data_IF_378246140242
#
_entry.id   IF_378246140242
#
_cell.length_a   1.000
_cell.length_b   1.000
_cell.length_c   1.000
_cell.angle_alpha   90.00
_cell.angle_beta   90.00
_cell.angle_gamma   90.00
#
_symmetry.space_group_name_H-M   'P 1'
#
loop_
_entity.id
_entity.type
_entity.pdbx_description
1 polymer ?
#
# COMPACT_ATOMS: atom_id res chain seq x y z
N UNK A 1 79.43 -25.60 15.99
CA UNK A 1 78.99 -24.30 16.49
C UNK A 1 79.80 -23.10 16.29
N UNK A 2 80.18 -22.57 14.66
CA UNK A 2 81.00 -21.60 14.70
C UNK A 2 80.51 -20.43 15.60
N UNK A 3 80.80 -19.18 16.02
CA UNK A 3 80.31 -17.72 16.03
C UNK A 3 79.72 -17.10 14.86
N UNK A 4 79.92 -17.41 13.78
CA UNK A 4 79.48 -17.11 12.72
C UNK A 4 78.25 -17.56 11.91
N UNK A 5 77.83 -19.13 12.41
CA UNK A 5 76.53 -19.73 12.54
C UNK A 5 75.67 -19.00 13.40
N UNK A 6 76.18 -18.85 14.11
CA UNK A 6 74.98 -18.45 15.22
C UNK A 6 74.46 -16.98 15.19
N UNK A 7 75.17 -16.12 14.54
CA UNK A 7 75.05 -14.73 14.21
C UNK A 7 74.17 -14.69 12.83
N UNK A 8 74.32 -15.55 12.18
CA UNK A 8 73.39 -16.23 10.93
C UNK A 8 72.35 -16.65 11.15
N UNK A 9 72.32 -17.35 11.98
CA UNK A 9 70.90 -17.93 12.74
C UNK A 9 69.99 -16.80 12.93
N UNK A 10 70.63 -15.61 13.92
CA UNK A 10 70.02 -14.88 15.02
C UNK A 10 69.83 -13.95 13.71
N UNK A 11 70.46 -13.21 12.84
CA UNK A 11 69.76 -12.80 11.98
C UNK A 11 68.93 -13.35 10.80
N UNK A 12 69.09 -14.34 10.29
CA UNK A 12 67.89 -15.25 9.81
C UNK A 12 66.12 -14.47 10.87
N UNK A 13 66.31 -15.24 12.14
CA UNK A 13 65.38 -15.30 13.32
C UNK A 13 64.63 -13.96 12.86
N UNK A 14 65.68 -12.73 13.41
CA UNK A 14 65.31 -11.25 13.58
C UNK A 14 64.67 -11.09 11.87
N UNK A 15 64.68 -10.99 10.89
CA UNK A 15 64.18 -10.78 9.54
C UNK A 15 62.95 -11.87 8.96
N UNK A 16 63.18 -12.69 9.70
CA UNK A 16 61.67 -13.73 9.59
C UNK A 16 60.64 -13.01 10.88
N UNK A 17 61.18 -12.44 12.29
CA UNK A 17 60.31 -12.21 12.97
C UNK A 17 59.77 -10.69 12.51
N UNK A 18 60.33 -9.63 11.89
CA UNK A 18 60.19 -8.71 11.16
C UNK A 18 59.18 -8.82 10.62
N UNK A 19 59.10 -9.94 9.75
CA UNK A 19 58.35 -10.39 8.42
C UNK A 19 56.93 -11.17 8.82
N UNK A 20 56.83 -11.45 10.24
CA UNK A 20 55.90 -12.15 10.43
C UNK A 20 55.28 -10.82 11.34
N UNK A 21 55.43 -9.80 11.82
CA UNK A 21 55.21 -8.49 12.47
C UNK A 21 54.50 -7.79 12.10
N UNK A 22 55.06 -7.57 10.46
CA UNK A 22 54.01 -7.24 9.32
C UNK A 22 52.93 -7.42 9.08
N UNK A 23 53.06 -9.32 8.55
CA UNK A 23 51.97 -9.94 8.18
C UNK A 23 50.81 -9.93 9.32
N UNK A 24 51.25 -9.72 10.60
CA UNK A 24 50.09 -9.84 12.11
C UNK A 24 49.82 -8.39 12.18
N UNK A 25 50.08 -7.38 11.87
CA UNK A 25 49.52 -5.95 11.58
C UNK A 25 48.71 -5.95 10.59
N UNK A 26 49.32 -6.32 9.40
CA UNK A 26 48.28 -6.44 8.42
C UNK A 26 46.98 -7.60 8.40
N UNK A 27 46.94 -8.92 9.29
CA UNK A 27 46.04 -9.37 9.29
C UNK A 27 45.15 -8.81 10.45
N UNK A 28 45.46 -8.14 12.03
CA UNK A 28 44.98 -7.22 12.38
C UNK A 28 43.97 -5.96 11.75
N UNK A 29 44.74 -5.72 11.37
CA UNK A 29 43.36 -4.84 10.33
C UNK A 29 42.27 -4.98 9.42
N UNK A 30 42.46 -6.47 8.90
CA UNK A 30 41.94 -7.05 7.92
C UNK A 30 40.53 -7.66 9.14
N UNK A 31 40.67 -7.48 10.19
CA UNK A 31 40.19 -8.47 11.20
C UNK A 31 39.20 -7.28 11.96
N UNK A 32 40.22 -6.26 12.24
CA UNK A 32 38.94 -5.19 12.49
C UNK A 32 38.36 -4.63 11.21
N UNK A 33 38.52 -4.51 10.08
CA UNK A 33 37.65 -4.01 9.14
C UNK A 33 36.21 -5.06 8.77
N UNK A 34 36.30 -6.64 9.09
CA UNK A 34 35.80 -7.80 9.12
C UNK A 34 34.45 -7.11 10.13
N UNK A 35 35.54 -6.90 11.30
CA UNK A 35 34.60 -7.06 12.86
C UNK A 35 33.61 -5.53 12.21
N UNK A 36 34.11 -4.06 11.98
CA UNK A 36 32.83 -3.19 11.43
C UNK A 36 32.05 -3.87 10.70
N UNK A 37 32.16 -4.30 9.25
CA UNK A 37 30.92 -5.11 8.38
C UNK A 37 29.96 -5.97 9.25
N UNK A 38 30.50 -7.01 9.99
CA UNK A 38 29.95 -7.94 10.64
C UNK A 38 29.05 -7.15 11.89
N UNK A 39 29.28 -5.89 12.32
CA UNK A 39 28.49 -5.19 12.95
C UNK A 39 27.86 -4.18 12.53
N UNK A 40 27.65 -3.84 11.30
CA UNK A 40 27.16 -3.39 10.50
C UNK A 40 25.65 -4.07 9.76
N UNK A 41 26.16 -5.10 9.36
CA UNK A 41 25.33 -6.08 9.19
C UNK A 41 24.71 -6.78 10.36
N UNK A 42 24.96 -7.03 11.75
CA UNK A 42 23.94 -7.22 12.55
C UNK A 42 22.75 -6.21 12.78
N UNK A 43 23.39 -4.43 12.89
CA UNK A 43 22.44 -3.87 12.88
C UNK A 43 21.28 -3.85 11.50
N UNK A 44 22.14 -4.25 10.61
CA UNK A 44 20.77 -4.04 9.14
C UNK A 44 20.01 -5.48 9.76
N UNK A 45 20.58 -6.55 10.11
CA UNK A 45 19.76 -8.20 10.42
C UNK A 45 18.98 -7.24 11.66
N UNK A 46 18.83 -6.52 12.32
CA UNK A 46 18.12 -6.62 13.30
C UNK A 46 17.00 -5.25 13.23
N UNK A 47 17.31 -4.47 12.60
CA UNK A 47 16.09 -3.59 11.73
C UNK A 47 15.50 -4.70 11.10
N UNK A 48 15.98 -5.08 9.70
CA UNK A 48 15.01 -6.03 9.30
C UNK A 48 14.43 -7.17 9.56
N UNK A 49 14.29 -7.62 11.30
CA UNK A 49 13.90 -8.32 12.22
C UNK A 49 12.48 -7.53 12.48
N UNK A 50 12.81 -6.83 12.62
CA UNK A 50 12.14 -5.55 13.70
C UNK A 50 10.59 -5.44 12.58
N UNK A 51 10.98 -4.67 11.27
CA UNK A 51 10.53 -4.85 10.30
C UNK A 51 9.57 -5.96 9.50
N UNK A 52 10.05 -7.35 9.72
CA UNK A 52 9.51 -8.09 9.77
C UNK A 52 7.77 -8.75 11.02
N UNK A 53 8.46 -8.28 12.05
CA UNK A 53 7.50 -8.56 13.04
C UNK A 53 6.45 -7.44 12.71
N UNK A 54 6.80 -6.11 12.46
CA UNK A 54 5.78 -5.60 12.32
C UNK A 54 4.56 -5.96 10.98
N UNK A 55 5.35 -6.30 9.90
CA UNK A 55 4.85 -6.86 8.82
C UNK A 55 4.06 -8.28 9.53
N UNK A 56 4.04 -8.34 10.16
CA UNK A 56 4.06 -10.26 10.80
C UNK A 56 2.41 -9.84 11.35
N UNK A 57 2.50 -8.65 12.40
CA UNK A 57 1.62 -8.04 13.05
C UNK A 57 0.23 -7.68 12.19
N UNK A 58 0.96 -6.71 11.53
CA UNK A 58 0.06 -6.56 10.05
C UNK A 58 -1.07 -7.36 9.54
N UNK A 59 -0.20 -8.48 8.97
CA UNK A 59 -0.72 -9.69 8.23
C UNK A 59 -1.69 -10.55 9.17
N UNK A 60 -1.41 -10.67 9.89
CA UNK A 60 -2.29 -11.41 11.45
C UNK A 60 -3.91 -10.22 11.72
N UNK A 61 -3.40 -9.19 11.23
CA UNK A 61 -4.68 -7.90 11.71
C UNK A 61 -5.60 -8.08 10.72
N UNK A 62 -4.70 -8.10 9.49
CA UNK A 62 -5.63 -8.55 8.53
C UNK A 62 -6.35 -9.66 7.58
N UNK A 63 -5.83 -10.53 8.46
CA UNK A 63 -6.78 -11.89 8.34
C UNK A 63 -8.00 -12.45 9.53
N UNK A 64 -7.80 -11.59 10.54
CA UNK A 64 -8.59 -11.20 11.37
C UNK A 64 -9.93 -10.37 10.55
N UNK A 65 -9.89 -8.84 10.17
CA UNK A 65 -10.49 -8.24 9.72
C UNK A 65 -11.54 -9.19 8.22
N UNK A 66 -10.59 -9.82 7.52
CA UNK A 66 -10.93 -10.76 6.64
C UNK A 66 -12.01 -11.82 7.09
N UNK A 67 -11.62 -12.43 7.98
CA UNK A 67 -12.66 -13.11 8.87
C UNK A 67 -13.75 -12.72 9.52
N UNK A 68 -13.77 -11.54 9.67
CA UNK A 68 -14.57 -10.32 10.31
C UNK A 68 -15.90 -9.98 8.85
N UNK A 69 -14.96 -9.90 8.00
CA UNK A 69 -16.09 -9.72 6.42
C UNK A 69 -16.75 -10.55 5.98
N UNK A 70 -16.45 -12.09 6.23
CA UNK A 70 -16.95 -12.69 5.65
C UNK A 70 -17.76 -13.14 7.05
N UNK A 71 -17.84 -13.28 8.00
CA UNK A 71 -18.82 -13.48 9.27
C UNK A 71 -19.72 -12.50 8.91
N UNK A 72 -19.95 -11.22 8.90
CA UNK A 72 -20.90 -10.45 8.24
C UNK A 72 -21.25 -11.06 6.68
N UNK A 73 -20.38 -11.05 6.01
CA UNK A 73 -21.47 -11.63 4.60
C UNK A 73 -22.21 -12.82 4.89
N UNK A 74 -21.70 -13.51 5.58
CA UNK A 74 -22.81 -14.84 5.97
C UNK A 74 -23.65 -14.67 6.95
N UNK A 75 -23.75 -14.03 7.97
CA UNK A 75 -24.98 -13.29 8.46
C UNK A 75 -25.81 -12.53 8.19
N UNK A 76 -25.48 -11.63 6.74
CA UNK A 76 -26.51 -11.17 6.03
C UNK A 76 -27.06 -11.80 4.85
N UNK A 77 -26.06 -12.79 4.63
CA UNK A 77 -26.60 -14.05 3.38
C UNK A 77 -28.04 -14.38 4.29
N UNK A 78 -27.87 -15.08 5.40
CA UNK A 78 -28.50 -15.56 6.40
C UNK A 78 -29.72 -15.02 7.28
N UNK A 79 -29.39 -13.60 7.37
CA UNK A 79 -31.04 -12.65 7.22
C UNK A 79 -31.88 -12.83 6.03
N UNK A 80 -31.44 -12.90 4.87
CA UNK A 80 -31.59 -12.68 3.63
C UNK A 80 -32.65 -13.72 3.36
N UNK A 81 -32.26 -14.75 3.49
CA UNK A 81 -33.18 -15.84 3.24
C UNK A 81 -34.09 -15.86 4.20
N UNK A 82 -34.75 -16.12 5.09
CA UNK A 82 -36.24 -16.37 5.54
C UNK A 82 -37.24 -14.80 4.77
N UNK A 83 -36.39 -14.04 4.22
CA UNK A 83 -37.04 -12.59 4.05
C UNK A 83 -37.72 -13.15 2.46
N UNK A 84 -36.58 -13.55 1.46
CA UNK A 84 -36.86 -14.11 0.20
C UNK A 84 -37.49 -15.06 0.31
N UNK A 85 -37.64 -16.21 1.17
CA UNK A 85 -38.79 -16.97 1.41
C UNK A 85 -40.54 -16.66 2.14
N UNK A 86 -40.28 -15.72 2.44
CA UNK A 86 -41.35 -14.78 3.15
C UNK A 86 -42.19 -14.15 1.64
N UNK A 87 -41.33 -13.51 0.96
CA UNK A 87 -41.70 -12.61 -0.45
C UNK A 87 -42.18 -13.64 -1.12
N UNK A 88 -41.14 -14.96 -1.33
CA UNK A 88 -42.01 -16.18 -2.21
C UNK A 88 -43.75 -16.52 -1.86
N UNK A 89 -43.71 -16.22 -0.61
CA UNK A 89 -44.82 -16.51 -0.12
C UNK A 89 -45.74 -15.61 -0.13
N UNK A 90 -45.41 -14.94 -0.44
CA UNK A 90 -46.76 -13.25 -0.56
C UNK A 90 -47.34 -14.05 -1.79
N UNK A 91 -49.26 -14.23 -1.35
CA UNK A 91 -49.46 -14.03 -2.58
C UNK A 91 -49.74 -13.15 -3.51
N UNK A 92 -49.79 -13.58 -5.07
CA UNK A 92 -49.28 -12.52 -6.35
C UNK A 92 -50.80 -12.11 -6.01
N UNK A 93 -50.62 -10.80 -5.91
CA UNK A 93 -51.50 -10.00 -5.54
C UNK A 93 -52.80 -10.54 -6.73
N UNK A 94 -54.12 -11.31 -6.09
CA UNK A 94 -54.63 -11.55 -7.42
C UNK A 94 -55.58 -10.55 -7.89
N UNK A 95 -55.61 -8.93 -7.73
CA UNK A 95 -55.87 -7.91 -8.12
C UNK A 95 -54.62 -6.72 -7.95
N UNK A 96 -53.55 -7.20 -8.57
CA UNK A 96 -52.42 -6.09 -8.98
C UNK A 96 -53.11 -5.00 -9.85
N UNK A 97 -53.18 -3.64 -9.28
CA UNK A 97 -53.74 -2.68 -10.00
C UNK A 97 -53.08 -2.58 -11.22
N UNK A 98 -53.29 -1.62 -12.53
CA UNK A 98 -52.82 -1.13 -13.40
C UNK A 98 -51.14 -0.28 -12.88
N UNK A 99 -51.71 0.71 -11.91
CA UNK A 99 -50.36 1.22 -11.16
C UNK A 99 -49.56 0.38 -10.28
N UNK A 100 -49.24 -0.98 -9.96
CA UNK A 100 -48.90 -1.74 -9.29
C UNK A 100 -47.78 -2.53 -10.28
N UNK A 101 -48.33 -2.76 -11.31
CA UNK A 101 -47.85 -3.86 -12.68
C UNK A 101 -46.48 -2.62 -13.62
N UNK A 102 -47.16 -1.73 -13.45
CA UNK A 102 -46.25 -0.27 -13.95
C UNK A 102 -44.70 -0.06 -13.02
N UNK A 103 -44.86 -0.04 -12.04
CA UNK A 103 -44.51 0.13 -10.66
C UNK A 103 -43.40 -0.89 -10.68
N UNK A 104 -43.99 -2.56 -11.11
CA UNK A 104 -43.08 -3.57 -11.21
C UNK A 104 -41.86 -3.21 -12.12
N UNK A 105 -42.71 -3.21 -13.67
CA UNK A 105 -41.75 -3.07 -14.65
C UNK A 105 -40.92 -1.91 -14.63
N UNK A 106 -41.13 -1.02 -13.90
CA UNK A 106 -40.06 0.26 -13.83
C UNK A 106 -39.02 -0.35 -12.97
N UNK A 107 -39.10 -0.99 -11.85
CA UNK A 107 -37.84 -1.80 -10.75
C UNK A 107 -37.27 -2.77 -11.80
N UNK A 108 -37.79 -3.34 -12.50
CA UNK A 108 -37.20 -4.53 -13.59
C UNK A 108 -36.32 -3.77 -14.50
N UNK A 109 -36.56 -2.83 -15.28
CA UNK A 109 -35.99 -1.95 -16.13
C UNK A 109 -34.86 -1.34 -15.25
N UNK A 110 -34.87 -0.56 -14.33
CA UNK A 110 -33.75 -0.16 -13.54
C UNK A 110 -32.60 -1.75 -13.29
N UNK A 111 -33.59 -2.62 -12.13
CA UNK A 111 -32.77 -3.09 -12.10
C UNK A 111 -31.70 -4.20 -13.29
N UNK A 112 -32.25 -4.14 -14.21
CA UNK A 112 -32.50 -4.69 -15.96
C UNK A 112 -30.62 -3.52 -16.59
N UNK A 113 -31.00 -2.45 -16.16
CA UNK A 113 -30.17 -1.44 -16.27
C UNK A 113 -28.67 -1.45 -15.35
N UNK A 114 -28.93 -1.61 -13.95
CA UNK A 114 -27.54 -2.09 -13.19
C UNK A 114 -27.00 -3.02 -13.28
N UNK A 115 -27.72 -4.20 -13.82
CA UNK A 115 -27.07 -5.52 -14.25
C UNK A 115 -26.30 -5.28 -15.63
N UNK A 116 -26.60 -4.34 -16.68
CA UNK A 116 -26.01 -4.35 -17.76
C UNK A 116 -24.29 -3.45 -17.32
N UNK A 117 -24.82 -2.27 -16.89
CA UNK A 117 -23.75 -1.60 -16.66
C UNK A 117 -23.11 -2.10 -15.44
N UNK A 118 -23.05 -2.95 -14.56
CA UNK A 118 -21.85 -3.95 -13.60
C UNK A 118 -21.83 -4.80 -14.61
N UNK A 119 -22.20 -5.40 -15.26
CA UNK A 119 -21.68 -6.47 -16.92
C UNK A 119 -20.72 -5.55 -17.96
N UNK A 120 -20.99 -4.56 -18.57
CA UNK A 120 -20.29 -3.79 -19.28
C UNK A 120 -18.83 -2.99 -18.16
N UNK A 121 -18.68 -2.68 -17.40
CA UNK A 121 -17.85 -2.37 -16.49
C UNK A 121 -16.56 -3.52 -15.94
N UNK A 122 -17.19 -4.81 -15.67
CA UNK A 122 -16.53 -6.27 -15.91
C UNK A 122 -15.73 -6.08 -17.24
N UNK A 123 -16.76 -6.16 -18.55
CA UNK A 123 -15.96 -6.87 -19.97
C UNK A 123 -15.32 -5.31 -20.18
N UNK A 124 -15.18 -3.93 -20.10
CA UNK A 124 -13.96 -3.04 -19.75
C UNK A 124 -13.31 -3.77 -19.21
N UNK A 125 -12.91 -4.13 -17.93
CA UNK A 125 -11.89 -4.48 -16.74
C UNK A 125 -11.17 -5.18 -17.86
N UNK A 126 -11.88 -6.51 -18.37
CA UNK A 126 -11.26 -7.61 -19.20
C UNK A 126 -10.64 -7.14 -20.51
N UNK A 127 -11.29 -6.33 -20.93
CA UNK A 127 -10.51 -5.87 -21.96
C UNK A 127 -9.18 -5.29 -21.67
N UNK A 128 -9.21 -3.85 -20.93
CA UNK A 128 -7.92 -3.40 -20.13
C UNK A 128 -7.04 -4.41 -19.89
N UNK A 129 -7.37 -5.81 -19.28
CA UNK A 129 -6.39 -6.65 -19.20
C UNK A 129 -5.77 -7.42 -20.39
N UNK A 130 -6.82 -7.77 -20.58
CA UNK A 130 -6.31 -8.64 -22.08
C UNK A 130 -5.63 -7.28 -23.10
N UNK A 131 -5.69 -5.77 -23.54
CA UNK A 131 -4.24 -5.06 -23.70
C UNK A 131 -3.42 -5.10 -22.62
N UNK A 132 -3.33 -4.86 -21.40
CA UNK A 132 -2.19 -4.27 -21.24
C UNK A 132 -1.09 -6.35 -21.21
N UNK A 133 -1.89 -7.42 -21.28
CA UNK A 133 -1.30 -8.45 -21.42
C UNK A 133 -1.13 -8.60 -22.43
N UNK A 134 -1.38 -8.12 -23.56
CA UNK A 134 -0.84 -8.24 -24.82
C UNK A 134 0.34 -7.39 -25.37
N UNK A 135 0.39 -6.08 -24.52
CA UNK A 135 1.22 -4.65 -24.79
C UNK A 135 2.61 -5.32 -24.07
N UNK A 136 2.32 -6.28 -23.00
CA UNK A 136 3.24 -7.09 -21.99
C UNK A 136 4.07 -8.12 -22.93
N UNK A 137 3.80 -8.58 -23.99
CA UNK A 137 4.33 -9.29 -24.99
C UNK A 137 6.16 -9.31 -25.04
N UNK A 138 6.45 -7.91 -24.42
CA UNK A 138 7.89 -7.74 -24.21
C UNK A 138 8.31 -8.24 -22.81
N UNK A 139 9.25 -8.63 -22.74
CA UNK A 139 9.36 -9.86 -21.46
C UNK A 139 9.41 -9.09 -19.92
N UNK A 140 8.37 -9.34 -19.20
CA UNK A 140 8.08 -9.05 -17.89
C UNK A 140 9.53 -8.77 -16.94
N UNK A 141 10.37 -9.65 -17.68
CA UNK A 141 12.16 -9.63 -16.89
C UNK A 141 12.57 -7.90 -17.64
N UNK A 142 11.69 -7.24 -18.54
CA UNK A 142 12.81 -6.36 -19.17
C UNK A 142 12.75 -5.00 -18.55
N UNK A 143 14.37 -4.76 -17.58
CA UNK A 143 14.18 -3.56 -16.52
C UNK A 143 13.07 -2.15 -17.29
N UNK A 144 13.03 -2.16 -18.63
CA UNK A 144 12.60 -0.80 -19.21
C UNK A 144 10.88 -0.65 -19.07
N UNK A 145 10.66 -1.88 -19.79
CA UNK A 145 9.13 -2.37 -19.07
C UNK A 145 8.68 -1.81 -17.88
N UNK A 146 9.48 -2.77 -16.93
CA UNK A 146 9.06 -2.71 -15.38
C UNK A 146 9.23 -0.87 -15.06
N UNK A 147 10.47 -0.74 -15.55
CA UNK A 147 10.66 1.25 -15.51
C UNK A 147 9.32 1.88 -16.03
N UNK A 148 9.00 1.88 -16.74
CA UNK A 148 7.67 2.82 -17.65
C UNK A 148 6.71 2.27 -16.75
N UNK A 149 6.39 1.10 -16.56
CA UNK A 149 5.19 0.65 -15.43
C UNK A 149 5.58 0.85 -14.05
N UNK A 150 6.37 1.59 -13.49
CA UNK A 150 6.48 2.17 -12.05
C UNK A 150 6.14 3.88 -12.43
N UNK A 151 6.54 4.44 -13.52
CA UNK A 151 6.68 6.09 -13.85
C UNK A 151 4.76 5.98 -13.97
N UNK A 152 4.32 4.84 -14.67
CA UNK A 152 3.05 5.30 -14.70
C UNK A 152 2.61 5.28 -13.54
N UNK A 153 2.54 4.69 -12.70
CA UNK A 153 1.92 4.04 -10.98
C UNK A 153 2.32 5.45 -10.55
N UNK A 154 3.68 6.18 -11.05
CA UNK A 154 4.17 7.20 -9.81
C UNK A 154 3.06 8.28 -10.55
N UNK A 155 3.18 8.25 -11.89
CA UNK A 155 2.67 9.37 -12.34
C UNK A 155 0.96 9.88 -12.31
N UNK A 156 0.19 8.69 -12.22
CA UNK A 156 -0.62 8.28 -11.63
C UNK A 156 -1.13 8.49 -10.15
N UNK A 157 -0.34 8.36 -9.40
CA UNK A 157 0.14 8.82 -8.02
C UNK A 157 -0.11 10.18 -7.68
N UNK A 158 0.95 11.18 -8.46
CA UNK A 158 1.04 12.49 -8.55
C UNK A 158 -0.01 13.05 -8.96
N UNK A 159 -0.91 12.43 -10.18
CA UNK A 159 -2.26 13.31 -10.37
C UNK A 159 -2.90 13.20 -9.43
N UNK A 160 -3.13 12.30 -8.63
CA UNK A 160 -4.27 12.16 -7.66
C UNK A 160 -3.80 12.76 -6.63
N UNK A 161 -2.53 13.04 -6.67
CA UNK A 161 -1.98 14.16 -5.47
C UNK A 161 -2.41 15.67 -5.84
N UNK A 162 -2.01 16.07 -7.00
CA UNK A 162 -2.08 17.01 -7.54
C UNK A 162 -3.54 17.74 -7.15
N UNK A 163 -5.00 16.66 -7.76
CA UNK A 163 -6.09 16.67 -7.51
C UNK A 163 -6.86 16.96 -6.52
N UNK A 164 -5.96 16.26 -5.10
CA UNK A 164 -6.56 16.45 -4.16
C UNK A 164 -6.04 17.73 -3.51
N UNK A 165 -4.91 18.23 -3.56
CA UNK A 165 -3.84 19.29 -3.11
C UNK A 165 -5.33 20.43 -3.75
N UNK A 166 -5.40 20.43 -4.96
CA UNK A 166 -5.98 21.42 -5.50
C UNK A 166 -7.72 21.15 -5.07
N UNK A 167 -8.03 20.36 -4.69
CA UNK A 167 -9.13 19.83 -3.89
C UNK A 167 -9.10 20.58 -2.86
N UNK A 168 -8.30 20.43 -1.86
CA UNK A 168 -8.19 20.84 -0.19
C UNK A 168 -7.79 22.29 -0.31
N UNK A 169 -7.08 22.88 -1.24
CA UNK A 169 -6.97 24.52 -1.62
C UNK A 169 -8.14 25.01 -1.61
N UNK A 170 -9.06 24.65 -2.47
CA UNK A 170 -10.35 24.99 -2.54
C UNK A 170 -11.30 25.13 -1.26
N UNK A 171 -10.99 24.27 -0.40
CA UNK A 171 -11.84 23.56 0.57
C UNK A 171 -11.36 24.40 1.60
N UNK A 172 -9.83 24.78 2.06
CA UNK A 172 -8.69 26.03 2.59
C UNK A 172 -9.82 27.49 2.33
N UNK A 173 -9.94 27.89 0.78
CA UNK A 173 -10.19 29.57 0.51
C UNK A 173 -11.67 29.35 1.07
N UNK A 174 -12.46 28.12 0.96
CA UNK A 174 -14.01 28.72 1.44
C UNK A 174 -14.14 28.85 3.05
N UNK A 175 -13.46 27.83 3.92
CA UNK A 175 -12.97 27.99 4.90
C UNK A 175 -12.60 29.53 5.39
N UNK A 176 -11.64 30.19 4.79
CA UNK A 176 -10.86 31.75 4.72
C UNK A 176 -12.03 32.42 4.58
N UNK A 177 -12.62 32.28 3.56
CA UNK A 177 -14.10 33.23 2.95
C UNK A 177 -15.21 33.13 3.95
N UNK A 178 -15.42 31.87 4.91
CA UNK A 178 -16.46 31.95 5.71
C UNK A 178 -16.03 32.37 6.71
N UNK A 179 -14.82 32.11 7.18
CA UNK A 179 -14.50 33.36 8.50
C UNK A 179 -14.64 34.87 8.63
N UNK A 180 -13.93 34.99 7.42
CA UNK A 180 -14.10 36.77 6.80
C UNK A 180 -15.30 37.25 7.06
N UNK A 181 -16.41 36.04 6.66
CA UNK A 181 -17.70 36.63 6.39
C UNK A 181 -18.42 36.26 8.06
N UNK A 182 -18.17 35.67 8.87
CA UNK A 182 -18.08 35.67 10.01
C UNK A 182 -17.67 36.78 11.09
N UNK A 183 -16.49 37.19 11.14
CA UNK A 183 -15.85 38.14 11.87
C UNK A 183 -16.62 39.57 11.05
N UNK A 184 -17.30 39.77 10.23
CA UNK A 184 -17.67 41.23 9.84
C UNK A 184 -18.79 41.15 9.89
N UNK A 185 -19.65 39.71 10.21
CA UNK A 185 -20.64 39.54 10.95
C UNK A 185 -20.94 39.86 12.48
N UNK A 186 -19.87 39.69 13.51
CA UNK A 186 -19.43 39.83 14.97
C UNK A 186 -19.19 41.13 14.69
N UNK A 187 -18.59 41.98 14.03
CA UNK A 187 -18.12 43.23 14.05
C UNK A 187 -19.40 43.99 13.61
N UNK A 188 -20.56 43.65 13.07
CA UNK A 188 -21.99 44.76 12.53
C UNK A 188 -22.47 44.54 14.10
N UNK A 189 -22.40 42.94 14.22
CA UNK A 189 -23.39 42.56 15.58
C UNK A 189 -23.18 43.23 16.40
N UNK A 190 -21.97 43.65 17.00
CA UNK A 190 -20.80 44.33 17.89
C UNK A 190 -21.67 45.86 18.36
N UNK A 191 -21.28 46.26 17.27
CA UNK A 191 -21.50 47.71 16.98
C UNK A 191 -23.31 48.19 16.83
N UNK A 192 -24.28 47.35 16.01
CA UNK A 192 -25.60 47.47 17.09
C UNK A 192 -26.26 47.03 18.22
N UNK A 193 -25.21 46.07 18.93
CA UNK A 193 -25.45 46.05 20.58
C UNK A 193 -25.02 47.34 21.11
N UNK A 194 -23.87 47.88 20.64
CA UNK A 194 -23.18 49.49 21.62
C UNK A 194 -23.33 50.29 21.13
N UNK A 195 -24.11 50.96 19.36
CA UNK A 195 -24.90 52.42 19.56
C UNK A 195 -26.19 52.36 20.26
#
# INVERSE_FOLDING_TARGET
MTYRQLEDSLNKWMVELEEQEKYFLEQATLVNAWDRLLMDNGEKISQLNGDMERVKIDQQRLEQELDFVLSQQLEQEEMLRPLEAAVEQLPVASHQQHADLEREHTYKLAENIDAQLKRMSSDLKEIIEHLNSSHSTQDASDPVAQIAQILNSHMDSLHWVDQNSSLLQRRVEEVARQADLRRKEQERNFRLAYD
#
